data_IF_416426296157
#
_entry.id   IF_416426296157
#
_cell.length_a   1.000
_cell.length_b   1.000
_cell.length_c   1.000
_cell.angle_alpha   90.00
_cell.angle_beta   90.00
_cell.angle_gamma   90.00
#
_symmetry.space_group_name_H-M   'P 1'
#
loop_
_entity.id
_entity.type
_entity.pdbx_description
1 polymer ?
#
# COMPACT_ATOMS: atom_id res chain seq x y z
N UNK A 1 -18.25 6.71 28.44
CA UNK A 1 -17.60 7.35 26.99
C UNK A 1 -18.24 8.64 26.59
N UNK A 2 -17.26 9.52 26.12
CA UNK A 2 -18.08 11.08 26.69
C UNK A 2 -18.39 10.82 24.96
N UNK A 3 -19.26 11.96 24.26
CA UNK A 3 -19.38 12.23 22.89
C UNK A 3 -19.45 10.98 21.60
N UNK A 4 -19.36 11.47 20.70
CA UNK A 4 -19.66 10.76 19.03
C UNK A 4 -19.08 8.87 19.18
N UNK A 5 -18.30 8.62 20.50
CA UNK A 5 -17.78 7.48 20.48
C UNK A 5 -18.38 6.31 21.36
N UNK A 6 -19.51 7.15 21.81
CA UNK A 6 -20.35 6.09 22.88
C UNK A 6 -20.85 4.91 21.80
N UNK A 7 -20.73 3.65 22.65
CA UNK A 7 -21.58 2.09 21.99
C UNK A 7 -22.70 2.21 21.45
N UNK A 8 -22.72 1.47 20.19
CA UNK A 8 -24.12 1.75 19.68
C UNK A 8 -25.32 1.05 21.06
N UNK A 9 -26.06 1.67 20.88
CA UNK A 9 -27.70 1.46 21.33
C UNK A 9 -27.54 0.01 21.57
N UNK A 10 -28.36 -1.00 22.37
CA UNK A 10 -28.97 -2.37 22.09
C UNK A 10 -30.53 -1.63 21.31
N UNK A 11 -30.45 -3.12 20.36
CA UNK A 11 -31.27 -2.95 19.02
C UNK A 11 -31.97 -4.66 19.27
N UNK A 12 -33.60 -4.22 18.78
CA UNK A 12 -34.38 -5.26 19.24
C UNK A 12 -34.27 -6.94 18.00
N UNK A 13 -33.72 -7.68 18.31
CA UNK A 13 -33.87 -8.37 17.46
C UNK A 13 -34.59 -8.73 16.00
N UNK A 14 -33.92 -8.83 14.71
CA UNK A 14 -34.90 -9.24 13.77
C UNK A 14 -36.15 -10.80 13.61
N UNK A 15 -36.58 -10.11 12.98
CA UNK A 15 -37.61 -11.33 12.49
C UNK A 15 -36.54 -12.58 11.67
N UNK A 16 -36.74 -14.07 12.60
CA UNK A 16 -35.90 -14.92 12.02
C UNK A 16 -35.83 -15.20 10.99
N UNK A 17 -36.84 -15.12 10.09
CA UNK A 17 -36.64 -15.22 8.29
C UNK A 17 -36.01 -14.06 7.64
N UNK A 18 -35.17 -13.03 8.58
CA UNK A 18 -34.65 -11.94 7.63
C UNK A 18 -33.05 -11.82 8.34
N UNK A 19 -32.71 -12.53 9.41
CA UNK A 19 -31.91 -12.64 9.94
C UNK A 19 -30.38 -13.00 9.09
N UNK A 20 -30.40 -14.44 8.57
CA UNK A 20 -29.25 -14.33 7.62
C UNK A 20 -29.14 -13.75 6.27
N UNK A 21 -30.02 -13.73 5.83
CA UNK A 21 -29.73 -12.26 4.09
C UNK A 21 -29.50 -11.18 4.88
N UNK A 22 -29.80 -10.75 6.23
CA UNK A 22 -29.45 -9.14 6.70
C UNK A 22 -27.80 -9.28 6.99
N UNK A 23 -27.80 -10.74 7.92
CA UNK A 23 -26.20 -10.88 8.48
C UNK A 23 -25.37 -10.90 7.42
N UNK A 24 -25.48 -11.87 5.87
CA UNK A 24 -24.47 -12.01 5.15
C UNK A 24 -24.04 -10.72 4.37
N UNK A 25 -25.54 -10.01 4.35
CA UNK A 25 -24.93 -8.08 3.77
C UNK A 25 -24.25 -7.69 4.83
N UNK A 26 -24.54 -7.67 5.66
CA UNK A 26 -24.27 -6.22 6.65
C UNK A 26 -22.80 -6.82 7.12
N UNK A 27 -22.69 -8.32 6.83
CA UNK A 27 -20.78 -8.65 7.27
C UNK A 27 -19.85 -7.97 6.00
N UNK A 28 -19.90 -8.57 4.59
CA UNK A 28 -19.57 -7.69 3.68
C UNK A 28 -19.67 -6.23 3.78
N UNK A 29 -20.47 -5.75 3.94
CA UNK A 29 -20.86 -4.06 4.11
C UNK A 29 -19.51 -3.67 5.36
N UNK A 30 -19.58 -4.50 5.98
CA UNK A 30 -18.53 -4.11 7.45
C UNK A 30 -16.92 -4.33 7.12
N UNK A 31 -17.27 -5.23 6.20
CA UNK A 31 -15.26 -5.67 6.02
C UNK A 31 -14.98 -4.45 4.74
N UNK A 32 -15.81 -4.43 3.59
CA UNK A 32 -15.31 -3.44 2.94
C UNK A 32 -15.29 -2.09 3.44
N UNK A 33 -16.39 -1.84 4.48
CA UNK A 33 -15.87 -0.23 5.26
C UNK A 33 -14.60 -0.17 6.02
N UNK A 34 -14.07 -1.48 6.84
CA UNK A 34 -13.13 -1.61 7.36
C UNK A 34 -11.63 -2.41 6.52
N UNK A 35 -11.44 -2.47 5.39
CA UNK A 35 -10.69 -2.63 4.48
C UNK A 35 -10.49 -1.72 3.73
N UNK A 36 -11.69 -0.66 3.21
CA UNK A 36 -11.38 0.57 2.76
C UNK A 36 -10.57 1.79 3.36
N UNK A 37 -11.46 1.64 4.61
CA UNK A 37 -11.14 2.53 5.77
C UNK A 37 -9.41 2.35 6.58
N UNK A 38 -8.91 0.82 6.29
CA UNK A 38 -7.56 1.25 6.75
C UNK A 38 -7.11 1.08 6.04
N UNK A 39 -7.25 0.49 4.42
CA UNK A 39 -6.34 1.30 2.96
C UNK A 39 -5.98 2.88 2.74
N UNK A 40 -7.19 3.24 3.28
CA UNK A 40 -6.54 4.98 3.80
C UNK A 40 -5.98 5.27 3.98
N UNK A 41 -5.60 4.71 5.26
CA UNK A 41 -4.32 4.85 6.44
C UNK A 41 -3.23 5.21 6.24
N UNK A 42 -2.95 4.20 5.34
CA UNK A 42 -2.16 3.71 4.52
C UNK A 42 -1.45 4.02 3.33
N UNK A 43 -2.71 5.00 2.61
CA UNK A 43 -2.29 5.45 2.07
C UNK A 43 -1.75 7.26 2.39
N UNK A 44 -2.51 7.78 3.63
CA UNK A 44 -1.84 8.47 3.89
C UNK A 44 -0.19 8.87 4.82
N UNK A 45 0.11 7.33 5.02
CA UNK A 45 1.08 7.00 5.89
C UNK A 45 2.32 7.56 4.67
N UNK A 46 2.14 7.13 3.34
CA UNK A 46 2.88 6.83 2.11
C UNK A 46 3.29 8.56 1.73
N UNK A 47 2.30 9.76 2.34
CA UNK A 47 2.99 10.97 1.75
C UNK A 47 3.90 11.35 2.22
N UNK A 48 4.22 11.17 3.71
CA UNK A 48 5.23 11.72 4.07
C UNK A 48 7.01 11.19 3.27
N UNK A 49 6.61 10.26 3.39
CA UNK A 49 8.05 9.32 2.42
C UNK A 49 8.30 9.87 0.98
N UNK A 50 7.20 9.96 0.40
CA UNK A 50 7.34 10.45 -0.81
C UNK A 50 7.69 11.65 -0.51
N UNK A 51 6.94 12.82 0.29
CA UNK A 51 7.60 13.97 0.08
C UNK A 51 8.92 14.33 0.53
N UNK A 52 9.94 13.14 1.52
CA UNK A 52 11.11 13.64 1.84
C UNK A 52 12.45 14.27 0.61
N UNK A 53 11.86 13.44 -0.44
CA UNK A 53 13.49 13.79 -1.72
C UNK A 53 13.03 14.91 -2.19
N UNK A 54 11.53 15.69 -2.04
CA UNK A 54 10.91 16.78 -2.98
C UNK A 54 11.69 17.94 -2.15
N UNK A 55 11.34 17.90 -0.65
CA UNK A 55 12.33 18.33 0.80
C UNK A 55 13.70 18.65 0.75
N UNK A 56 14.35 17.46 0.76
CA UNK A 56 15.89 17.19 0.16
C UNK A 56 16.32 18.65 -1.39
N UNK A 57 15.27 17.91 -2.00
CA UNK A 57 15.94 18.49 -3.73
C UNK A 57 15.45 20.25 -3.27
N UNK A 58 14.78 20.54 -2.69
CA UNK A 58 14.35 22.26 -2.64
C UNK A 58 15.47 22.48 -1.46
N UNK A 59 16.16 22.07 -0.75
CA UNK A 59 17.39 22.73 0.29
C UNK A 59 16.68 22.84 1.39
N UNK A 60 15.30 22.30 1.71
CA UNK A 60 14.53 22.89 2.91
C UNK A 60 15.10 22.12 4.41
N UNK A 61 15.32 21.19 3.84
CA UNK A 61 15.82 20.04 5.12
C UNK A 61 16.69 19.09 4.54
N UNK A 62 17.84 18.54 5.80
CA UNK A 62 18.60 17.39 5.22
C UNK A 62 18.30 16.01 5.53
N UNK A 63 18.99 15.32 4.95
CA UNK A 63 18.70 13.71 5.45
C UNK A 63 18.39 13.20 6.97
N UNK A 64 19.61 14.12 7.59
CA UNK A 64 19.76 13.66 9.06
C UNK A 64 18.26 14.56 9.90
N UNK A 65 17.94 15.89 9.42
CA UNK A 65 17.19 16.22 9.86
C UNK A 65 15.46 16.01 9.41
N UNK A 66 15.63 14.90 8.31
CA UNK A 66 14.05 14.40 8.41
C UNK A 66 14.19 13.19 8.90
N UNK A 67 15.08 12.79 9.40
CA UNK A 67 16.06 11.31 9.81
C UNK A 67 15.19 11.84 11.64
N UNK A 68 15.37 12.93 11.85
CA UNK A 68 14.85 13.27 13.42
C UNK A 68 13.50 13.37 13.21
N UNK A 69 12.84 14.12 12.23
CA UNK A 69 11.63 14.11 11.94
C UNK A 69 10.57 13.00 12.11
N UNK A 70 11.08 11.80 11.50
CA UNK A 70 10.69 10.34 10.72
C UNK A 70 10.44 9.67 12.03
N UNK A 71 11.27 9.75 13.39
CA UNK A 71 11.35 9.42 14.54
C UNK A 71 10.14 8.90 15.50
N UNK A 72 9.52 10.83 15.25
CA UNK A 72 7.89 11.10 15.75
C UNK A 72 6.73 9.97 15.57
N UNK A 73 6.85 9.79 14.21
CA UNK A 73 5.43 8.59 13.65
C UNK A 73 5.74 7.39 14.46
N UNK A 74 7.61 6.82 14.50
CA UNK A 74 7.17 5.54 15.14
C UNK A 74 6.99 5.63 17.07
N UNK A 75 7.64 6.86 17.74
CA UNK A 75 7.10 6.71 19.23
C UNK A 75 6.18 7.11 18.96
N UNK A 76 5.00 8.11 18.19
CA UNK A 76 3.66 8.74 18.43
C UNK A 76 2.83 7.12 18.10
N UNK A 77 3.15 6.36 17.29
CA UNK A 77 2.42 5.18 16.63
C UNK A 77 2.59 4.03 18.07
N UNK A 78 3.39 3.71 18.30
CA UNK A 78 3.68 3.18 19.64
C UNK A 78 3.72 3.31 20.58
N UNK A 79 3.04 4.33 21.11
CA UNK A 79 2.28 4.64 22.40
C UNK A 79 1.04 4.97 22.13
N UNK A 80 0.55 5.71 21.20
CA UNK A 80 -0.73 5.22 20.60
C UNK A 80 -1.74 3.97 20.53
N UNK A 81 -1.13 3.27 20.18
CA UNK A 81 -1.28 1.68 20.14
C UNK A 81 -1.29 1.53 21.68
N UNK A 82 -0.83 1.78 22.74
CA UNK A 82 -1.40 1.08 24.23
C UNK A 82 -2.32 2.13 24.92
N UNK A 83 -2.31 2.77 23.92
CA UNK A 83 -3.48 4.26 24.83
C UNK A 83 -4.89 3.77 24.24
N UNK A 84 -4.79 3.81 22.64
CA UNK A 84 -6.15 3.95 21.90
C UNK A 84 -6.58 3.14 21.56
N UNK A 85 -5.79 1.40 21.66
CA UNK A 85 -6.37 0.31 21.73
C UNK A 85 -7.15 0.24 22.69
N UNK A 86 -7.74 0.49 24.14
CA UNK A 86 -8.08 0.60 25.01
C UNK A 86 -9.42 0.91 24.94
N UNK A 87 -8.87 2.57 24.63
CA UNK A 87 -10.28 3.30 24.09
C UNK A 87 -11.15 2.74 23.23
N UNK A 88 -10.89 2.20 21.81
CA UNK A 88 -11.62 1.68 20.86
C UNK A 88 -12.09 0.64 21.26
N UNK A 89 -11.85 -0.21 22.41
CA UNK A 89 -12.56 -1.09 22.85
C UNK A 89 -13.87 -0.75 23.10
N UNK A 90 -13.80 0.41 23.88
CA UNK A 90 -15.23 0.98 24.16
C UNK A 90 -15.76 1.47 23.57
N UNK A 91 -15.05 2.06 22.61
CA UNK A 91 -16.03 3.17 21.38
C UNK A 91 -16.40 2.03 19.93
N UNK A 92 -17.21 2.87 19.68
CA UNK A 92 -18.25 2.81 18.13
C UNK A 92 -17.02 2.43 17.01
N UNK A 93 -16.72 1.52 16.70
CA UNK A 93 -15.77 1.44 15.44
C UNK A 93 -16.48 1.96 14.44
N UNK A 94 -17.41 2.02 14.23
CA UNK A 94 -17.91 3.34 13.09
C UNK A 94 -17.77 4.66 13.00
N UNK A 95 -17.49 5.16 14.16
CA UNK A 95 -17.00 6.59 14.17
C UNK A 95 -15.84 6.70 14.66
N UNK A 96 -15.36 5.56 15.56
CA UNK A 96 -13.64 5.64 15.61
C UNK A 96 -12.68 5.57 14.61
N UNK A 97 -12.61 4.55 13.55
CA UNK A 97 -11.81 4.51 12.70
C UNK A 97 -12.02 5.86 11.92
N UNK A 98 -13.22 6.66 11.10
CA UNK A 98 -13.28 7.61 10.45
C UNK A 98 -12.48 8.60 10.81
N UNK A 99 -13.12 8.67 12.25
CA UNK A 99 -13.13 10.28 12.89
C UNK A 99 -10.95 10.38 13.05
N UNK A 100 -10.29 8.93 13.22
CA UNK A 100 -8.97 9.24 13.20
C UNK A 100 -8.84 9.19 12.07
N UNK A 101 -9.04 9.10 11.11
CA UNK A 101 -8.27 9.18 9.39
C UNK A 101 -8.66 10.24 9.17
N UNK A 102 -9.50 11.13 9.35
CA UNK A 102 -10.05 12.79 9.32
C UNK A 102 -8.74 13.27 9.62
N UNK A 103 -8.54 13.15 10.83
CA UNK A 103 -7.48 13.53 11.73
C UNK A 103 -6.18 13.54 11.07
N UNK A 104 -6.26 12.16 10.69
CA UNK A 104 -4.91 12.02 10.22
C UNK A 104 -4.51 12.93 8.78
N UNK A 105 -5.55 12.69 8.28
CA UNK A 105 -5.71 13.38 6.67
C UNK A 105 -5.41 14.76 6.51
N UNK A 106 -6.60 15.59 7.62
CA UNK A 106 -5.62 16.88 8.15
C UNK A 106 -4.54 17.32 8.43
N UNK A 107 -3.91 16.60 9.58
CA UNK A 107 -2.74 16.81 9.62
C UNK A 107 -1.66 16.80 8.14
N UNK A 108 -1.87 15.37 7.42
CA UNK A 108 -0.85 15.72 6.30
C UNK A 108 -1.44 17.11 5.13
N UNK A 109 -2.40 17.22 5.17
CA UNK A 109 -3.36 18.13 4.26
C UNK A 109 -2.87 19.71 4.90
N UNK A 110 -2.62 19.80 5.63
CA UNK A 110 -2.03 21.34 6.35
C UNK A 110 -0.59 20.87 6.20
N UNK A 111 0.04 20.20 6.11
CA UNK A 111 1.77 19.82 5.85
C UNK A 111 1.75 20.66 4.12
N UNK A 112 1.11 19.61 3.58
CA UNK A 112 1.34 19.94 2.09
C UNK A 112 0.43 21.74 1.83
N UNK A 113 -0.52 22.41 2.36
CA UNK A 113 -1.06 23.17 1.85
C UNK A 113 -0.38 24.59 2.57
N UNK A 114 -0.22 24.27 3.98
CA UNK A 114 0.42 25.68 4.78
C UNK A 114 1.64 25.70 4.95
N UNK A 115 2.55 26.34 4.34
CA UNK A 115 4.11 26.98 4.40
C UNK A 115 4.32 26.61 6.04
N UNK A 116 3.91 27.34 6.77
CA UNK A 116 3.97 27.18 8.60
C UNK A 116 3.89 25.99 8.97
N UNK A 117 3.40 25.31 8.28
CA UNK A 117 3.40 23.87 8.95
C UNK A 117 4.58 22.61 8.69
N UNK A 118 5.26 23.42 7.65
CA UNK A 118 6.54 22.61 7.48
C UNK A 118 8.13 23.80 7.38
N UNK A 119 7.59 24.75 8.06
CA UNK A 119 8.42 25.66 8.53
C UNK A 119 9.90 25.58 9.19
N UNK A 120 9.65 24.58 9.82
CA UNK A 120 10.91 24.29 11.14
C UNK A 120 10.79 22.71 11.20
N UNK A 121 12.07 22.24 11.89
CA UNK A 121 12.02 20.82 12.30
C UNK A 121 11.23 20.22 13.20
N UNK A 122 10.94 21.18 14.10
CA UNK A 122 10.29 21.29 15.56
C UNK A 122 8.40 21.17 15.66
N UNK A 123 8.21 22.08 14.65
CA UNK A 123 6.98 21.99 14.26
C UNK A 123 6.61 20.25 13.04
N UNK A 124 7.40 20.59 12.02
CA UNK A 124 7.59 19.16 11.54
C UNK A 124 7.50 17.82 12.51
N UNK A 125 7.79 17.83 13.23
CA UNK A 125 8.48 17.24 14.23
C UNK A 125 6.66 16.92 14.93
N UNK A 126 6.11 17.67 15.39
CA UNK A 126 5.06 17.63 16.21
C UNK A 126 3.96 16.86 15.44
N UNK A 127 4.01 17.75 13.72
CA UNK A 127 2.56 17.56 12.93
C UNK A 127 2.64 15.80 12.49
N UNK A 128 4.33 15.33 12.77
CA UNK A 128 4.05 13.99 12.38
C UNK A 128 3.75 12.98 13.64
N UNK A 129 4.37 13.63 14.78
CA UNK A 129 4.03 13.12 15.88
C UNK A 129 2.46 12.48 16.31
N UNK A 130 1.76 13.62 15.77
CA UNK A 130 -0.06 13.94 15.72
C UNK A 130 -0.54 13.08 14.83
N UNK A 131 -0.08 12.84 13.38
CA UNK A 131 -0.25 12.11 12.62
C UNK A 131 -0.16 10.34 12.94
N UNK A 132 1.17 10.12 13.40
CA UNK A 132 1.59 9.44 13.86
C UNK A 132 0.45 8.66 15.12
N UNK A 133 0.10 9.50 15.90
CA UNK A 133 -0.50 8.98 16.78
C UNK A 133 -2.48 8.76 16.51
N UNK A 134 -2.47 9.77 15.12
CA UNK A 134 -3.98 9.37 14.57
C UNK A 134 -4.36 8.26 13.64
N UNK A 135 -2.78 7.61 13.37
CA UNK A 135 -2.64 6.29 12.28
C UNK A 135 -3.13 5.26 13.39
N UNK A 136 -2.32 5.27 14.47
CA UNK A 136 -2.53 4.55 15.41
C UNK A 136 -3.92 3.95 16.41
N UNK A 137 -5.05 4.95 15.69
CA UNK A 137 -6.33 4.51 15.98
C UNK A 137 -6.77 3.77 14.55
N UNK A 138 -6.29 3.49 13.78
CA UNK A 138 -7.02 2.62 12.64
C UNK A 138 -7.25 1.20 12.89
N UNK A 139 -5.65 0.41 13.32
CA UNK A 139 -5.94 -0.59 13.58
C UNK A 139 -6.71 -1.86 14.50
N UNK A 140 -7.20 -1.09 15.81
CA UNK A 140 -7.89 -1.77 17.25
C UNK A 140 -8.98 -1.71 16.71
N UNK A 141 -10.10 -0.61 16.04
CA UNK A 141 -11.16 -1.01 15.91
C UNK A 141 -11.59 -2.12 14.43
N UNK A 142 -10.58 -2.19 13.87
CA UNK A 142 -10.78 -3.31 12.70
C UNK A 142 -10.94 -4.75 13.50
N UNK A 143 -9.91 -4.87 14.23
CA UNK A 143 -9.43 -6.10 14.96
C UNK A 143 -10.97 -6.72 15.62
N UNK A 144 -10.92 -5.57 16.23
CA UNK A 144 -12.56 -6.11 17.22
C UNK A 144 -13.89 -6.21 16.38
N UNK A 145 -13.86 -5.23 15.00
CA UNK A 145 -15.04 -5.63 14.41
C UNK A 145 -14.92 -7.48 13.73
N UNK A 146 -13.18 -7.29 13.47
CA UNK A 146 -13.41 -8.94 13.01
C UNK A 146 -13.57 -10.26 14.03
N UNK A 147 -13.40 -9.91 15.09
CA UNK A 147 -13.29 -10.78 15.81
C UNK A 147 -15.50 -10.82 16.38
N UNK A 148 -15.95 -10.09 15.98
CA UNK A 148 -17.43 -9.65 16.57
C UNK A 148 -18.55 -10.83 15.63
N UNK A 149 -17.85 -10.12 14.18
CA UNK A 149 -18.16 -10.73 13.09
C UNK A 149 -18.28 -12.01 12.11
N UNK A 150 -16.43 -12.53 12.45
CA UNK A 150 -16.37 -13.81 11.89
C UNK A 150 -16.04 -14.62 13.09
N UNK A 151 -16.72 -16.26 13.38
CA UNK A 151 -16.01 -17.56 13.70
C UNK A 151 -14.76 -17.57 13.83
N UNK A 152 -14.52 -18.37 14.80
CA UNK A 152 -13.16 -18.96 14.82
C UNK A 152 -12.41 -19.63 13.61
N UNK A 153 -13.21 -20.24 13.00
CA UNK A 153 -12.98 -21.15 11.55
C UNK A 153 -12.77 -20.53 10.53
N UNK A 154 -13.03 -19.39 10.36
CA UNK A 154 -13.85 -18.59 8.79
C UNK A 154 -12.63 -17.32 9.39
N UNK A 155 -12.21 -16.91 10.59
CA UNK A 155 -11.05 -15.53 10.82
C UNK A 155 -10.05 -15.40 10.39
N UNK A 156 -9.38 -16.63 9.98
CA UNK A 156 -8.20 -16.25 9.97
C UNK A 156 -7.84 -16.02 8.47
N UNK A 157 -8.16 -16.87 7.60
CA UNK A 157 -8.95 -16.45 5.82
C UNK A 157 -9.36 -15.12 6.10
N UNK A 158 -10.14 -14.56 6.55
CA UNK A 158 -10.84 -13.14 6.65
C UNK A 158 -9.81 -12.25 6.85
N UNK A 159 -9.01 -12.23 8.18
CA UNK A 159 -8.05 -11.25 8.87
C UNK A 159 -6.70 -11.50 7.55
N UNK A 160 -6.46 -12.41 6.97
CA UNK A 160 -5.50 -12.60 5.75
C UNK A 160 -6.14 -11.79 4.06
N UNK A 161 -7.16 -11.43 4.16
CA UNK A 161 -7.83 -10.93 3.04
C UNK A 161 -7.71 -9.61 3.70
N UNK A 162 -7.96 -9.12 4.64
CA UNK A 162 -8.37 -7.71 5.35
C UNK A 162 -6.64 -7.31 5.39
N UNK A 163 -5.60 -8.26 5.84
CA UNK A 163 -3.88 -7.57 5.42
C UNK A 163 -4.02 -6.94 4.54
N UNK A 164 -4.55 -7.34 3.07
CA UNK A 164 -4.18 -7.03 1.85
C UNK A 164 -4.44 -5.94 1.39
N UNK A 165 -5.02 -5.01 2.54
CA UNK A 165 -5.44 -3.75 2.64
C UNK A 165 -4.21 -2.85 3.04
N UNK A 166 -3.44 -3.11 3.13
CA UNK A 166 -1.93 -2.75 3.64
C UNK A 166 -1.51 -2.55 2.16
N UNK A 167 -1.01 -3.49 1.66
CA UNK A 167 -0.78 -3.58 0.05
C UNK A 167 -1.22 -3.04 -0.91
N UNK A 168 -2.85 -2.90 -1.18
CA UNK A 168 -3.70 -1.72 -1.61
C UNK A 168 -3.50 -0.13 -1.05
N UNK A 169 -3.83 0.09 0.16
CA UNK A 169 -3.13 1.31 0.57
C UNK A 169 -1.82 1.71 0.69
N UNK A 170 -0.65 1.07 0.26
CA UNK A 170 0.61 1.09 0.35
C UNK A 170 0.73 1.29 -1.15
N UNK A 171 0.22 1.39 -2.20
CA UNK A 171 0.47 1.12 -3.94
C UNK A 171 0.00 2.11 -3.95
N UNK A 172 0.51 3.38 -3.51
CA UNK A 172 1.07 5.00 -4.02
C UNK A 172 1.90 4.77 -5.27
N UNK A 173 1.81 5.62 -6.11
CA UNK A 173 2.70 5.98 -6.89
C UNK A 173 3.89 6.49 -6.61
N UNK A 174 5.32 5.44 -6.33
CA UNK A 174 6.64 5.54 -5.53
C UNK A 174 6.60 4.59 -5.03
N UNK A 175 6.04 3.84 -4.46
CA UNK A 175 6.04 2.36 -3.88
C UNK A 175 7.49 1.73 -4.31
N UNK A 176 7.90 1.48 -5.26
CA UNK A 176 9.15 1.11 -5.78
C UNK A 176 10.53 1.89 -5.00
N UNK A 177 10.22 3.38 -4.71
CA UNK A 177 10.87 3.78 -3.93
C UNK A 177 11.63 3.56 -2.71
N UNK A 178 10.19 2.84 -1.90
CA UNK A 178 10.45 2.54 -0.91
C UNK A 178 10.95 0.86 -1.09
N UNK A 179 10.66 0.15 -1.65
CA UNK A 179 11.41 -1.40 -1.91
C UNK A 179 12.92 -1.01 -2.31
N UNK A 180 13.26 0.20 -2.86
CA UNK A 180 14.46 0.79 -3.42
C UNK A 180 15.35 0.50 -2.14
N UNK A 181 14.70 1.06 -0.85
CA UNK A 181 15.61 1.52 0.24
C UNK A 181 16.25 0.13 1.10
N UNK A 182 15.79 -1.19 0.80
CA UNK A 182 16.20 -2.51 1.60
C UNK A 182 16.26 -3.61 0.24
N UNK A 183 16.09 -3.30 -0.82
CA UNK A 183 15.75 -4.40 -1.45
C UNK A 183 17.30 -3.85 -3.10
N UNK A 184 17.95 -4.57 -3.49
CA UNK A 184 18.62 -4.16 -4.47
C UNK A 184 18.28 -4.22 -5.96
N UNK A 185 17.32 -5.28 -5.60
CA UNK A 185 16.30 -5.77 -7.19
C UNK A 185 15.07 -6.63 -6.84
N UNK A 186 14.32 -6.47 -8.01
CA UNK A 186 12.58 -7.06 -7.89
C UNK A 186 12.42 -7.88 -8.94
N UNK A 187 11.58 -8.95 -8.53
CA UNK A 187 11.16 -9.92 -9.61
C UNK A 187 9.90 -9.92 -9.88
N UNK A 188 9.33 -9.37 -10.45
CA UNK A 188 7.95 -8.66 -11.24
C UNK A 188 7.33 -10.09 -12.46
N UNK A 189 6.07 -10.15 -12.45
CA UNK A 189 5.54 -10.66 -13.48
C UNK A 189 5.96 -9.89 -15.13
N UNK A 190 5.95 -11.06 -15.96
CA UNK A 190 6.43 -9.91 -17.45
C UNK A 190 5.04 -9.02 -17.54
N UNK A 191 3.95 -9.64 -17.19
CA UNK A 191 2.66 -8.70 -17.29
C UNK A 191 1.91 -7.81 -16.30
N UNK A 192 3.19 -7.47 -15.37
CA UNK A 192 3.32 -6.39 -14.53
C UNK A 192 3.99 -5.37 -15.20
N UNK A 193 4.74 -5.46 -16.47
CA UNK A 193 5.21 -4.70 -17.15
C UNK A 193 5.19 -4.42 -18.01
N UNK A 194 3.92 -5.19 -18.77
CA UNK A 194 3.97 -4.71 -20.20
C UNK A 194 2.17 -4.50 -19.86
N UNK A 195 1.76 -3.66 -20.55
CA UNK A 195 0.19 -3.07 -20.18
C UNK A 195 -0.53 -4.40 -21.85
N UNK A 196 -1.08 -5.19 -21.24
CA UNK A 196 -1.83 -6.20 -22.66
C UNK A 196 -2.76 -5.53 -23.22
N UNK A 197 -3.28 -4.31 -22.50
CA UNK A 197 -5.17 -3.77 -23.04
C UNK A 197 -4.46 -2.69 -24.14
N UNK A 198 -3.31 -2.58 -24.13
CA UNK A 198 -2.57 -1.29 -25.50
C UNK A 198 -1.54 -1.67 -25.97
N UNK A 199 -1.03 -2.77 -25.23
CA UNK A 199 0.38 -4.12 -26.19
C UNK A 199 -0.69 -3.98 -27.62
N UNK A 200 0.27 -4.62 -28.63
CA UNK A 200 0.03 -4.76 -30.05
C UNK A 200 1.01 -5.72 -30.42
N UNK A 201 1.04 -6.66 -31.28
CA UNK A 201 2.02 -7.40 -32.25
C UNK A 201 3.02 -6.47 -32.83
N UNK A 202 4.38 -6.23 -32.27
CA UNK A 202 5.38 -4.82 -33.10
C UNK A 202 5.49 -3.83 -32.16
N UNK A 203 4.25 -3.61 -31.10
CA UNK A 203 3.93 -2.56 -30.22
C UNK A 203 3.73 -2.76 -28.97
N UNK A 204 4.70 -2.58 -28.36
CA UNK A 204 4.34 -3.07 -26.87
C UNK A 204 4.91 -1.99 -25.92
N UNK A 205 3.58 -1.80 -24.98
CA UNK A 205 3.51 -0.84 -24.29
C UNK A 205 3.40 -0.64 -22.62
N UNK A 206 4.65 -0.27 -22.11
CA UNK A 206 5.11 -0.37 -20.87
C UNK A 206 4.46 0.11 -19.78
N UNK A 207 3.91 -0.56 -18.58
CA UNK A 207 3.38 0.14 -17.70
C UNK A 207 4.71 0.91 -16.52
N UNK A 208 3.67 1.97 -15.56
CA UNK A 208 4.37 3.22 -15.34
C UNK A 208 5.48 2.36 -14.37
N UNK A 209 5.36 1.35 -14.05
CA UNK A 209 6.41 0.51 -13.00
C UNK A 209 8.06 0.25 -13.81
N UNK A 210 8.13 -0.12 -14.84
CA UNK A 210 8.73 0.18 -16.08
C UNK A 210 9.64 1.44 -15.68
N UNK A 211 9.56 2.40 -15.59
CA UNK A 211 9.68 4.12 -15.72
C UNK A 211 10.48 4.40 -14.13
N UNK A 212 9.85 3.84 -12.94
CA UNK A 212 10.24 3.28 -11.72
C UNK A 212 11.41 3.16 -10.91
N UNK A 213 11.35 1.42 -12.12
CA UNK A 213 12.04 0.59 -11.77
C UNK A 213 13.47 1.23 -12.16
N UNK A 214 13.56 1.93 -13.22
CA UNK A 214 14.71 2.68 -14.17
C UNK A 214 14.90 3.42 -13.71
N UNK A 215 14.52 4.78 -12.72
CA UNK A 215 14.37 5.67 -11.76
C UNK A 215 15.32 5.19 -10.47
N UNK A 216 14.97 4.00 -9.99
CA UNK A 216 15.85 3.43 -8.85
C UNK A 216 17.05 2.91 -9.18
N UNK A 217 17.47 2.71 -10.25
CA UNK A 217 18.52 1.55 -10.56
C UNK A 217 18.13 0.43 -10.04
N UNK A 218 17.27 -0.46 -9.77
CA UNK A 218 17.05 -1.41 -9.13
C UNK A 218 17.28 -2.80 -10.33
N UNK A 219 18.02 -3.66 -9.70
CA UNK A 219 17.90 -5.15 -10.76
C UNK A 219 16.37 -5.29 -11.04
N UNK A 220 16.23 -5.70 -12.19
CA UNK A 220 14.86 -6.11 -12.63
C UNK A 220 15.03 -7.57 -13.14
N UNK A 221 14.17 -8.50 -12.85
CA UNK A 221 14.74 -10.06 -12.66
C UNK A 221 13.09 -10.87 -13.01
N UNK A 222 12.39 -10.31 -14.12
CA UNK A 222 11.04 -10.88 -14.46
C UNK A 222 11.26 -12.24 -14.97
N UNK A 223 10.25 -12.66 -14.05
CA UNK A 223 9.61 -14.24 -14.45
C UNK A 223 8.20 -14.30 -15.42
N UNK A 224 7.39 -14.82 -15.65
CA UNK A 224 8.21 -16.47 -16.35
C UNK A 224 7.79 -16.17 -17.68
N UNK A 225 9.01 -16.22 -18.97
CA UNK A 225 9.66 -16.28 -19.84
C UNK A 225 9.38 -17.99 -20.38
N UNK A 226 8.31 -18.19 -21.19
CA UNK A 226 8.22 -19.62 -21.42
C UNK A 226 7.63 -19.74 -23.30
N UNK A 227 8.32 -20.18 -24.16
CA UNK A 227 8.61 -20.61 -25.64
C UNK A 227 7.10 -21.24 -25.93
N UNK A 228 6.60 -22.22 -25.23
CA UNK A 228 5.36 -22.92 -24.93
C UNK A 228 3.93 -22.35 -24.98
N UNK A 229 3.94 -20.99 -23.89
CA UNK A 229 3.10 -20.13 -23.40
C UNK A 229 3.36 -18.51 -24.17
N UNK A 230 3.90 -18.70 -25.18
CA UNK A 230 4.00 -17.18 -25.31
C UNK A 230 2.61 -16.34 -25.42
N UNK A 231 2.38 -15.11 -24.99
CA UNK A 231 1.30 -14.45 -25.10
C UNK A 231 1.41 -13.67 -26.50
N UNK A 232 0.03 -13.25 -27.04
CA UNK A 232 -0.37 -13.26 -28.11
C UNK A 232 0.10 -11.99 -28.93
N UNK A 233 0.53 -11.28 -27.45
CA UNK A 233 1.63 -10.01 -28.36
C UNK A 233 2.70 -10.51 -28.97
N UNK A 234 3.39 -11.38 -28.81
CA UNK A 234 4.67 -12.09 -29.28
C UNK A 234 4.59 -13.05 -30.21
N UNK A 235 4.82 -12.81 -31.76
CA UNK A 235 5.18 -13.76 -32.41
C UNK A 235 6.11 -15.03 -32.55
N UNK A 236 7.29 -14.88 -31.68
CA UNK A 236 9.06 -15.85 -31.18
C UNK A 236 8.41 -15.44 -29.68
N UNK A 237 9.92 -15.86 -29.31
CA UNK A 237 10.39 -16.25 -27.96
C UNK A 237 11.70 -14.51 -27.97
N UNK A 238 12.38 -14.28 -29.05
CA UNK A 238 13.03 -13.09 -29.36
C UNK A 238 12.63 -12.18 -29.20
N UNK A 239 11.23 -11.79 -29.57
CA UNK A 239 10.59 -10.32 -29.35
C UNK A 239 9.90 -10.12 -27.72
N UNK A 240 10.08 -11.27 -27.06
CA UNK A 240 9.68 -10.97 -25.96
C UNK A 240 10.85 -10.75 -24.95
N UNK A 241 12.43 -11.65 -25.33
CA UNK A 241 13.53 -11.21 -24.38
C UNK A 241 13.76 -9.59 -25.24
N UNK A 242 13.88 -9.38 -26.37
CA UNK A 242 13.88 -7.81 -26.66
C UNK A 242 12.89 -7.13 -25.49
N UNK A 243 11.53 -7.33 -25.72
CA UNK A 243 10.83 -6.23 -24.67
C UNK A 243 10.91 -6.49 -23.34
N UNK A 244 11.55 -7.68 -22.77
CA UNK A 244 12.04 -7.58 -21.29
C UNK A 244 13.41 -6.73 -21.25
N UNK A 245 14.93 -7.41 -21.19
CA UNK A 245 15.96 -7.01 -21.40
C UNK A 245 16.23 -5.99 -22.00
N UNK A 246 16.28 -5.64 -23.00
CA UNK A 246 16.36 -4.51 -24.19
C UNK A 246 15.68 -3.27 -23.74
N UNK A 247 14.66 -3.22 -23.71
CA UNK A 247 13.11 -2.19 -23.91
C UNK A 247 12.90 -1.68 -22.19
N UNK A 248 12.70 -2.86 -21.74
CA UNK A 248 12.13 -2.99 -20.24
C UNK A 248 13.20 -2.76 -18.91
N UNK A 249 14.42 -2.37 -19.81
CA UNK A 249 15.86 -2.61 -18.80
C UNK A 249 16.20 -3.64 -17.18
N UNK A 250 15.47 -5.13 -18.19
CA UNK A 250 15.45 -6.38 -17.10
C UNK A 250 17.75 -6.91 -17.11
N UNK A 251 17.81 -6.87 -16.08
CA UNK A 251 19.31 -7.39 -15.72
C UNK A 251 19.04 -8.67 -16.49
N UNK A 252 18.18 -9.45 -15.72
CA UNK A 252 17.77 -10.84 -16.23
C UNK A 252 16.51 -11.40 -16.38
N UNK A 253 16.24 -12.49 -16.56
CA UNK A 253 15.24 -13.34 -16.72
C UNK A 253 15.18 -14.73 -16.62
N UNK A 254 14.12 -15.09 -15.84
CA UNK A 254 13.55 -16.45 -15.75
C UNK A 254 12.74 -17.08 -16.60
N UNK A 255 13.72 -17.73 -16.93
CA UNK A 255 12.69 -18.90 -18.49
C UNK A 255 13.01 -19.75 -18.15
N UNK A 256 11.75 -20.76 -18.38
CA UNK A 256 11.81 -22.07 -18.45
C UNK A 256 13.21 -23.17 -19.78
N UNK A 257 13.01 -22.48 -20.91
CA UNK A 257 13.82 -22.64 -21.82
C UNK A 257 15.21 -21.87 -21.64
N UNK A 258 16.45 -22.38 -20.76
CA UNK A 258 17.58 -21.08 -20.77
C UNK A 258 18.54 -21.45 -21.99
N UNK A 259 18.32 -22.78 -22.75
CA UNK A 259 18.74 -22.43 -24.00
C UNK A 259 18.54 -21.14 -24.58
N UNK A 260 17.07 -20.97 -25.19
CA UNK A 260 16.75 -19.72 -26.06
C UNK A 260 16.92 -18.24 -25.51
N UNK A 261 17.23 -18.42 -23.68
CA UNK A 261 17.92 -17.22 -23.70
C UNK A 261 19.28 -16.53 -23.86
N UNK A 262 19.68 -17.73 -23.65
CA UNK A 262 21.86 -17.93 -23.77
C UNK A 262 21.69 -17.31 -25.28
N UNK A 263 21.06 -17.97 -26.49
CA UNK A 263 21.16 -17.78 -28.15
C UNK A 263 20.92 -16.41 -28.04
N UNK A 264 19.96 -15.24 -27.60
CA UNK A 264 19.53 -14.50 -28.07
C UNK A 264 20.31 -13.26 -27.49
N UNK A 265 21.15 -13.63 -25.79
CA UNK A 265 22.00 -12.86 -25.46
C UNK A 265 23.59 -13.05 -26.02
N UNK A 266 23.58 -14.08 -26.87
CA UNK A 266 24.78 -14.46 -28.27
C UNK A 266 24.40 -13.80 -29.40
N UNK A 267 23.36 -13.31 -29.93
CA UNK A 267 23.00 -12.44 -31.34
C UNK A 267 23.16 -11.01 -30.69
N UNK A 268 22.84 -10.81 -29.73
CA UNK A 268 22.87 -9.13 -29.32
C UNK A 268 24.76 -8.91 -28.86
N UNK A 269 25.12 -9.61 -29.09
CA UNK A 269 26.41 -9.06 -29.28
C UNK A 269 27.34 -8.76 -30.81
#
# INVERSE_FOLDING_TARGET
MFGPFKPAPHIPELPKEKIDSTYNRLRWQVFAGIFFGYAAYYFVRANFDLAQKGLIEAGMYTKAELGVIGTAAGLAYGLSKFFMATISDRSNPRVFLPFGLLLSGLCMTMMGLMPWATSGILVMWVMIFLNGWFQGMGWPPCGRTMVHWWSKSERGTIVSIWNTAHNLGGMVPGAMAEVAKYADGVGPGWYMLIDKEKSKVGNIVYTPLVKELAQYKMELHPYTVRKDALPELFTNIDEMYDALLNKAGATAVFTDFPDTGVEFLKKGK
#
